data_IF_354215663546
#
_entry.id   IF_354215663546
#
_cell.length_a   1.000
_cell.length_b   1.000
_cell.length_c   1.000
_cell.angle_alpha   90.00
_cell.angle_beta   90.00
_cell.angle_gamma   90.00
#
_symmetry.space_group_name_H-M   'P 1'
#
loop_
_entity.id
_entity.type
_entity.pdbx_description
1 polymer ?
#
# COMPACT_ATOMS: atom_id res chain seq x y z
N UNK A 1 -0.77 15.51 -12.86
CA UNK A 1 -2.14 16.56 -12.29
C UNK A 1 -2.61 17.20 -11.83
N UNK A 2 -3.09 18.17 -11.43
CA UNK A 2 -3.01 18.64 -10.57
C UNK A 2 -4.33 18.68 -9.74
N UNK A 3 -5.19 18.14 -10.05
CA UNK A 3 -6.52 17.78 -9.27
C UNK A 3 -6.66 16.33 -8.59
N UNK A 4 -5.62 15.59 -9.08
CA UNK A 4 -5.95 14.01 -8.39
C UNK A 4 -6.17 14.04 -6.82
N UNK A 5 -6.79 13.27 -6.72
CA UNK A 5 -6.41 12.46 -4.70
C UNK A 5 -5.21 12.13 -5.01
N UNK A 6 -4.50 12.29 -3.96
CA UNK A 6 -3.35 11.74 -3.61
C UNK A 6 -3.32 10.35 -2.50
N UNK A 7 -4.32 10.51 -2.05
CA UNK A 7 -4.72 8.77 -1.23
C UNK A 7 -5.13 8.12 -2.72
N UNK A 8 -6.10 8.31 -3.42
CA UNK A 8 -6.07 7.45 -5.10
C UNK A 8 -5.19 7.14 -5.41
N UNK A 9 -4.35 7.94 -5.80
CA UNK A 9 -2.56 8.01 -6.82
C UNK A 9 -1.97 7.30 -6.22
N UNK A 10 -1.78 7.47 -4.53
CA UNK A 10 -0.95 6.55 -3.81
C UNK A 10 -1.14 4.84 -3.95
N UNK A 11 -2.54 5.09 -3.71
CA UNK A 11 -3.28 3.45 -3.98
C UNK A 11 -3.24 2.56 -5.01
N UNK A 12 -3.23 3.86 -5.98
CA UNK A 12 -2.73 2.74 -7.41
C UNK A 12 -1.50 2.66 -8.03
N UNK A 13 -0.53 3.14 -7.66
CA UNK A 13 1.01 3.22 -7.61
C UNK A 13 1.39 1.78 -6.46
N UNK A 14 1.02 2.28 -5.12
CA UNK A 14 1.20 0.72 -4.58
C UNK A 14 0.34 -0.96 -5.35
N UNK A 15 -0.71 -0.56 -6.26
CA UNK A 15 -1.16 -1.53 -6.55
C UNK A 15 0.10 -2.09 -8.08
N UNK A 16 -0.33 -0.78 -8.55
CA UNK A 16 0.98 -1.39 -9.84
C UNK A 16 2.36 -2.27 -9.33
N UNK A 17 3.24 -1.89 -7.89
CA UNK A 17 4.35 -1.90 -7.97
C UNK A 17 3.94 -3.51 -6.76
N UNK A 18 3.17 -4.08 -6.60
CA UNK A 18 2.53 -5.17 -5.88
C UNK A 18 2.51 -6.04 -7.59
N UNK A 19 1.66 -5.47 -7.84
CA UNK A 19 1.39 -6.61 -9.73
C UNK A 19 2.08 -7.38 -9.71
N UNK A 20 2.14 -8.27 -9.62
CA UNK A 20 3.17 -9.39 -10.60
C UNK A 20 2.57 -10.56 -11.11
N UNK A 21 3.74 -11.50 -11.68
CA UNK A 21 3.16 -12.91 -12.34
C UNK A 21 2.79 -13.64 -11.11
N UNK A 22 3.38 -13.78 -9.81
CA UNK A 22 3.05 -14.73 -8.97
C UNK A 22 2.25 -14.91 -8.05
N UNK A 23 1.00 -13.05 -7.48
CA UNK A 23 -0.10 -12.90 -7.21
C UNK A 23 -0.80 -12.43 -7.75
N UNK A 24 -1.97 -13.07 -6.95
CA UNK A 24 -3.19 -12.32 -7.40
C UNK A 24 -3.54 -11.11 -6.51
N UNK A 25 -3.64 -10.01 -7.12
CA UNK A 25 -4.43 -8.81 -6.36
C UNK A 25 -5.09 -8.84 -6.42
N UNK A 26 -6.39 -8.25 -5.42
CA UNK A 26 -7.45 -7.73 -5.07
C UNK A 26 -7.62 -5.90 -4.37
N UNK A 27 -8.27 -5.55 -4.58
CA UNK A 27 -8.52 -4.11 -3.99
C UNK A 27 -9.81 -3.87 -3.30
N UNK A 28 -9.84 -3.06 -1.82
CA UNK A 28 -11.21 -3.03 -1.19
C UNK A 28 -11.97 -1.87 -2.54
N UNK A 29 -13.24 -2.20 -2.86
CA UNK A 29 -13.78 -1.27 -3.87
C UNK A 29 -14.57 -0.21 -2.73
N UNK A 30 -14.83 -0.58 -1.76
CA UNK A 30 -15.28 0.11 -0.63
C UNK A 30 -14.68 1.36 -0.44
N UNK A 31 -13.20 1.36 -0.59
CA UNK A 31 -12.34 2.60 -0.64
C UNK A 31 -12.30 3.21 1.05
N UNK A 32 -12.99 1.99 1.82
CA UNK A 32 -13.02 2.46 3.34
C UNK A 32 -12.64 0.97 3.80
N UNK A 33 -12.34 1.03 5.26
CA UNK A 33 -11.73 0.46 6.16
C UNK A 33 -10.00 -0.32 6.31
N UNK A 34 -10.10 -1.40 7.16
CA UNK A 34 -8.65 -1.30 7.32
C UNK A 34 -7.38 -1.75 6.30
N UNK A 35 -8.38 -2.52 4.82
CA UNK A 35 -7.16 -2.84 4.28
C UNK A 35 -7.70 -2.55 2.52
N UNK A 36 -6.86 -2.02 2.36
CA UNK A 36 -6.66 -1.08 0.57
C UNK A 36 -6.78 -2.34 -0.31
N UNK A 37 -5.74 -3.17 0.03
CA UNK A 37 -4.83 -4.07 -0.81
C UNK A 37 -4.87 -5.53 -0.35
N UNK A 38 -5.34 -6.42 -1.22
CA UNK A 38 -4.76 -8.39 -0.49
C UNK A 38 -3.90 -8.44 -1.61
N UNK A 39 -2.95 -9.31 -1.56
CA UNK A 39 -2.25 -10.00 -2.70
C UNK A 39 -2.52 -11.84 -1.93
N UNK A 40 -2.66 -12.87 -2.75
CA UNK A 40 -2.58 -14.02 -2.85
C UNK A 40 -1.45 -14.52 -3.51
N UNK A 41 -0.47 -14.93 -3.07
CA UNK A 41 0.28 -16.23 -3.58
C UNK A 41 0.07 -17.02 -4.28
N UNK A 42 0.48 -17.35 -5.42
CA UNK A 42 -0.49 -18.17 -6.16
C UNK A 42 0.23 -19.85 -5.98
N UNK A 43 1.61 -19.89 -5.40
CA UNK A 43 2.42 -20.54 -5.60
C UNK A 43 1.76 -21.11 -3.67
N UNK A 44 1.99 -20.45 -2.97
CA UNK A 44 1.88 -20.91 -1.53
C UNK A 44 0.80 -20.69 -0.75
N UNK A 45 -0.33 -19.27 -1.40
CA UNK A 45 -1.73 -19.71 -0.65
C UNK A 45 -1.23 -18.23 0.22
N UNK A 46 -0.28 -17.66 0.52
CA UNK A 46 0.08 -16.79 1.23
C UNK A 46 -0.63 -15.51 1.09
N UNK A 47 -1.39 -14.84 2.22
CA UNK A 47 -2.10 -13.84 1.73
C UNK A 47 -1.71 -12.51 2.64
N UNK A 48 -1.37 -10.85 1.89
CA UNK A 48 -1.23 -10.46 2.09
C UNK A 48 -1.79 -9.33 2.34
N UNK A 49 -1.86 -8.33 3.54
CA UNK A 49 -3.02 -7.18 3.46
C UNK A 49 -2.08 -6.22 3.68
N UNK A 50 -2.18 -5.13 3.08
CA UNK A 50 -2.08 -3.59 2.84
C UNK A 50 -2.41 -2.84 2.78
N UNK A 51 -2.12 -1.62 3.37
CA UNK A 51 -3.12 -0.14 3.30
C UNK A 51 -1.70 1.06 3.14
N UNK A 52 -2.21 1.51 1.78
CA UNK A 52 -1.39 2.13 0.90
C UNK A 52 -1.50 3.62 1.60
N UNK A 53 -0.13 4.20 1.82
CA UNK A 53 -0.52 5.52 2.55
C UNK A 53 0.11 6.61 1.93
N UNK A 54 -0.06 7.26 1.29
CA UNK A 54 0.75 8.77 0.50
C UNK A 54 1.84 9.13 1.91
N UNK A 55 3.38 8.78 1.44
CA UNK A 55 4.45 9.49 2.22
C UNK A 55 4.31 10.99 2.26
N UNK A 56 4.84 11.60 3.28
CA UNK A 56 4.85 13.26 3.19
C UNK A 56 6.71 12.80 3.54
N UNK A 57 6.81 14.18 2.47
CA UNK A 57 8.94 14.68 2.90
C UNK A 57 9.05 14.70 4.12
N UNK A 58 7.63 15.59 5.20
CA UNK A 58 8.58 16.13 6.43
C UNK A 58 8.38 14.73 7.59
N UNK A 59 7.72 13.78 7.24
CA UNK A 59 7.54 12.79 8.29
C UNK A 59 8.32 11.64 8.37
N UNK A 60 8.71 11.21 8.00
CA UNK A 60 9.77 10.02 8.58
C UNK A 60 8.97 9.13 9.65
N UNK A 61 7.83 9.47 9.93
CA UNK A 61 7.06 8.78 11.04
C UNK A 61 6.33 7.66 10.45
N UNK A 62 6.28 6.74 11.34
CA UNK A 62 5.37 5.49 10.85
C UNK A 62 4.12 6.28 11.06
N UNK A 63 2.97 5.86 10.52
CA UNK A 63 2.08 6.40 11.05
C UNK A 63 1.60 4.96 11.98
N UNK A 64 0.47 5.57 12.93
CA UNK A 64 0.26 4.65 13.65
C UNK A 64 -1.29 3.81 13.27
N UNK A 65 -0.84 2.31 13.22
CA UNK A 65 -1.74 1.59 12.82
C UNK A 65 -3.00 1.43 13.85
N UNK A 66 -4.25 1.16 13.37
CA UNK A 66 -5.48 0.65 14.01
C UNK A 66 -5.15 -0.50 15.41
N UNK A 67 -6.27 -0.71 15.75
CA UNK A 67 -6.06 -1.88 16.41
C UNK A 67 -6.33 -3.06 15.42
N UNK A 68 -7.49 -2.73 15.09
CA UNK A 68 -8.01 -3.71 13.80
C UNK A 68 -7.15 -3.98 13.08
N UNK A 69 -6.40 -3.23 12.14
CA UNK A 69 -5.12 -3.49 11.42
C UNK A 69 -3.87 -4.20 12.00
N UNK A 70 -3.55 -4.04 13.13
CA UNK A 70 -2.26 -4.51 13.78
C UNK A 70 -2.55 -6.42 13.67
N UNK A 71 -4.10 -6.52 14.46
CA UNK A 71 -4.63 -7.89 14.46
C UNK A 71 -4.80 -8.36 13.26
N UNK A 72 -4.65 -7.81 11.78
CA UNK A 72 -4.48 -8.37 11.15
C UNK A 72 -3.01 -8.80 10.42
N UNK A 73 -2.41 -8.30 11.07
CA UNK A 73 -0.94 -7.96 10.51
C UNK A 73 -1.23 -7.24 9.12
N UNK A 74 -1.84 -6.19 9.18
CA UNK A 74 -1.81 -5.17 7.75
C UNK A 74 -0.28 -4.50 7.63
N UNK A 75 0.31 -3.87 6.61
CA UNK A 75 1.61 -3.95 6.23
C UNK A 75 0.83 -2.35 5.67
N UNK A 76 1.88 -1.29 6.03
CA UNK A 76 1.52 0.08 5.37
C UNK A 76 2.72 0.08 4.28
N UNK A 77 2.10 0.28 3.00
CA UNK A 77 2.52 0.97 1.76
C UNK A 77 3.09 2.19 1.73
N UNK A 78 3.78 2.59 1.67
CA UNK A 78 4.11 4.41 1.59
C UNK A 78 4.52 4.48 0.28
N UNK A 79 3.98 5.26 -0.35
CA UNK A 79 4.11 5.94 -1.76
C UNK A 79 4.29 7.35 -1.81
N UNK A 80 5.97 8.00 -1.91
CA UNK A 80 5.80 9.13 -2.43
C UNK A 80 5.73 9.59 -2.87
N UNK A 81 4.49 10.06 -4.07
CA UNK A 81 4.26 10.74 -5.04
C UNK A 81 4.98 12.13 -5.81
N UNK A 82 5.68 12.64 -4.88
CA UNK A 82 6.52 13.48 -5.40
C UNK A 82 7.65 13.03 -5.43
N UNK A 83 8.21 12.43 -4.82
CA UNK A 83 9.92 12.20 -5.38
C UNK A 83 9.47 10.53 -6.34
N UNK A 84 8.49 10.08 -6.58
CA UNK A 84 8.42 9.16 -7.33
C UNK A 84 9.17 7.58 -6.51
N UNK A 85 9.12 7.62 -5.43
CA UNK A 85 9.63 6.73 -4.38
C UNK A 85 8.29 5.40 -3.74
N UNK A 86 8.77 4.59 -3.32
CA UNK A 86 7.83 3.89 -2.12
C UNK A 86 8.52 3.10 -1.01
N UNK A 87 8.12 2.82 -0.21
CA UNK A 87 8.73 2.08 1.29
C UNK A 87 7.10 1.27 1.83
N UNK A 88 8.11 -0.17 2.07
CA UNK A 88 7.74 -1.13 2.89
C UNK A 88 8.29 -1.73 3.58
N UNK A 89 8.32 -1.59 5.03
CA UNK A 89 8.38 -2.67 6.09
C UNK A 89 10.68 -2.69 5.53
N UNK A 90 11.05 -1.42 5.98
CA UNK A 90 12.55 -0.89 5.91
C UNK A 90 12.86 -1.09 3.84
N UNK A 91 12.01 -1.92 3.35
CA UNK A 91 12.73 -1.92 1.73
C UNK A 91 12.46 -0.38 1.09
N UNK A 92 12.83 -0.10 0.15
CA UNK A 92 12.25 1.18 -0.64
C UNK A 92 12.65 1.34 -2.11
N UNK A 93 12.84 1.85 -2.74
CA UNK A 93 12.67 1.70 -4.84
C UNK A 93 11.82 2.85 -5.13
N UNK A 94 12.04 2.79 -5.88
CA UNK A 94 11.20 3.78 -7.30
C UNK A 94 10.20 3.51 -7.99
N UNK A 95 9.72 4.23 -8.37
CA UNK A 95 8.10 4.25 -8.51
C UNK A 95 8.34 3.72 -10.09
#
# INVERSE_FOLDING_TARGET
MKYYNKGIAAHLEAMLKLLDDDHLLFENIQGQGPIDIITVNKHTGVVTFYDAKSDRDRAHKKRPQSKIQKKLGVKNFYVNLRKRTWRLEGKMGKL
#
